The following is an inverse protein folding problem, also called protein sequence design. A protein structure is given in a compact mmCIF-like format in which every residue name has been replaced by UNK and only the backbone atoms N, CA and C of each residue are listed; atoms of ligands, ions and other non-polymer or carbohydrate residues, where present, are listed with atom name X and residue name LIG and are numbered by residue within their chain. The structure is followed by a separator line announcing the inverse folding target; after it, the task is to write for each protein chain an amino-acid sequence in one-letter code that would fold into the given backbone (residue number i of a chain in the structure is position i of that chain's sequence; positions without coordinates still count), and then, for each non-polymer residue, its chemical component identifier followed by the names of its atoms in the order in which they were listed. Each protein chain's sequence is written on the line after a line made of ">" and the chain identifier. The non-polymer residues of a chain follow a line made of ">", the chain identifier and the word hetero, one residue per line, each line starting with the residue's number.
data_IF_743702147323
#
_entry.id   IF_743702147323
#
_cell.length_a   1.000
_cell.length_b   1.000
_cell.length_c   1.000
_cell.angle_alpha   90.00
_cell.angle_beta   90.00
_cell.angle_gamma   90.00
#
_symmetry.space_group_name_H-M   'P 1'
#
loop_
_entity.id
_entity.type
_entity.pdbx_description
1 polymer ?
#
# COMPACT_ATOMS: atom_id res chain seq x y z
N UNK A 1 11.03 31.17 0.72
CA UNK A 1 11.08 30.38 1.61
C UNK A 1 11.46 29.46 1.41
N UNK A 2 13.04 28.88 1.54
CA UNK A 2 13.45 27.83 0.56
C UNK A 2 13.07 26.04 0.17
N UNK A 3 12.96 26.12 -0.91
CA UNK A 3 12.49 24.73 -1.00
C UNK A 3 14.15 24.53 -1.33
N UNK A 4 14.42 23.45 0.28
CA UNK A 4 15.58 22.94 0.35
C UNK A 4 15.95 21.50 -1.26
N UNK A 5 16.96 22.09 -1.89
CA UNK A 5 17.19 21.41 -2.92
C UNK A 5 17.27 19.21 -2.41
N UNK A 6 16.66 18.89 -3.11
CA UNK A 6 16.58 17.46 -2.96
C UNK A 6 17.48 16.31 -3.41
N UNK A 7 18.19 15.94 -2.62
CA UNK A 7 19.22 14.77 -3.05
C UNK A 7 19.44 14.07 -4.03
N UNK A 8 19.86 13.24 -4.81
CA UNK A 8 19.93 12.66 -5.43
C UNK A 8 19.70 11.63 -4.83
N UNK A 9 19.92 11.24 -3.57
CA UNK A 9 19.53 9.99 -3.10
C UNK A 9 17.62 10.12 -2.80
N UNK A 10 17.41 10.92 -2.22
CA UNK A 10 16.49 10.97 -1.86
C UNK A 10 15.14 11.06 -3.50
N UNK A 11 15.53 12.01 -4.59
CA UNK A 11 15.01 11.60 -5.67
C UNK A 11 15.16 9.88 -5.42
N UNK A 12 16.29 9.02 -5.85
CA UNK A 12 16.15 7.74 -6.34
C UNK A 12 15.30 6.29 -5.14
N UNK A 13 15.03 7.62 -4.18
CA UNK A 13 14.37 6.52 -2.89
C UNK A 13 12.98 6.93 -3.31
N UNK A 14 12.43 8.58 -3.05
CA UNK A 14 11.34 8.51 -4.17
C UNK A 14 10.60 8.03 -5.34
N UNK A 15 11.40 7.92 -6.39
CA UNK A 15 11.52 6.81 -7.45
C UNK A 15 11.23 5.34 -7.17
N UNK A 16 11.87 5.05 -6.52
CA UNK A 16 11.96 3.57 -5.56
C UNK A 16 10.29 3.51 -4.70
N UNK A 17 10.17 4.18 -4.31
CA UNK A 17 8.77 4.23 -3.75
C UNK A 17 7.52 4.61 -4.82
N UNK A 18 7.64 5.63 -5.29
CA UNK A 18 6.52 5.43 -6.56
C UNK A 18 6.26 3.89 -7.34
N UNK A 19 7.43 3.58 -7.99
CA UNK A 19 7.40 2.45 -9.05
C UNK A 19 6.55 1.38 -8.00
N UNK A 20 6.98 1.15 -6.59
CA UNK A 20 6.21 0.21 -5.97
C UNK A 20 4.92 0.54 -5.53
N UNK A 21 4.17 1.35 -5.14
CA UNK A 21 3.29 1.64 -4.76
C UNK A 21 1.97 2.33 -6.00
N UNK A 22 2.91 3.05 -7.04
CA UNK A 22 2.31 3.85 -8.14
C UNK A 22 2.29 3.01 -9.38
N UNK A 23 2.19 1.57 -9.68
CA UNK A 23 2.92 0.94 -10.84
C UNK A 23 2.26 1.72 -11.59
N UNK A 24 2.58 2.17 -13.16
CA UNK A 24 1.97 2.36 -14.53
C UNK A 24 1.13 1.28 -14.86
N UNK A 25 -0.48 1.47 -15.29
CA UNK A 25 -1.21 0.56 -15.91
C UNK A 25 -0.36 0.27 -17.33
N UNK A 26 0.20 -0.56 -18.10
CA UNK A 26 0.75 -1.03 -18.90
C UNK A 26 -0.51 -1.06 -19.85
N UNK A 27 -1.73 -1.41 -19.85
CA UNK A 27 -2.63 -1.31 -20.88
C UNK A 27 -3.16 0.31 -21.48
N UNK A 28 -2.94 1.16 -20.05
CA UNK A 28 -2.86 2.39 -20.83
C UNK A 28 -1.38 2.85 -21.91
N UNK A 29 -1.51 3.17 -22.86
CA UNK A 29 -0.49 4.11 -23.60
C UNK A 29 0.62 4.93 -23.39
N UNK A 30 -0.18 5.40 -21.99
CA UNK A 30 0.17 6.49 -21.35
C UNK A 30 1.20 6.46 -20.65
N UNK A 31 2.70 6.67 -21.31
CA UNK A 31 3.59 6.87 -20.29
C UNK A 31 3.91 8.16 -19.29
N UNK A 32 3.24 7.38 -18.04
CA UNK A 32 2.81 8.91 -17.00
C UNK A 32 4.47 8.98 -16.51
N UNK A 33 5.17 10.40 -16.34
CA UNK A 33 6.07 10.89 -15.99
C UNK A 33 5.71 10.48 -14.56
N UNK A 34 7.36 10.17 -13.78
CA UNK A 34 7.74 10.15 -12.34
C UNK A 34 6.67 11.52 -11.46
N UNK A 35 6.43 12.57 -12.25
CA UNK A 35 5.95 13.96 -11.68
C UNK A 35 4.36 13.46 -11.71
N UNK A 36 3.53 12.42 -12.91
CA UNK A 36 2.62 12.33 -12.91
C UNK A 36 2.07 11.39 -11.64
N UNK A 37 2.64 10.13 -11.54
CA UNK A 37 3.18 9.81 -10.36
C UNK A 37 2.85 10.12 -9.00
N UNK A 38 3.43 11.03 -8.81
CA UNK A 38 4.09 12.39 -7.32
C UNK A 38 2.70 12.97 -7.44
N UNK A 39 2.05 13.42 -8.20
CA UNK A 39 0.55 14.05 -7.92
C UNK A 39 -0.35 13.10 -7.88
N UNK A 40 -0.07 12.34 -8.35
CA UNK A 40 -1.47 10.76 -7.93
C UNK A 40 -1.14 10.32 -6.09
N UNK A 41 0.52 10.43 -5.85
CA UNK A 41 0.42 10.13 -4.66
C UNK A 41 0.00 11.55 -3.81
N UNK A 42 0.59 12.49 -4.07
CA UNK A 42 -0.05 13.45 -3.64
C UNK A 42 -1.38 13.51 -2.98
N UNK A 43 -2.59 13.31 -4.31
CA UNK A 43 -3.69 13.12 -4.31
C UNK A 43 -4.38 12.10 -3.65
N UNK A 44 -3.63 10.67 -3.47
CA UNK A 44 -4.04 9.24 -2.14
C UNK A 44 -3.89 10.44 -1.18
N UNK A 45 -2.98 10.63 -0.12
CA UNK A 45 -2.76 11.09 0.79
C UNK A 45 -3.57 12.66 1.26
N UNK A 46 -4.24 12.87 -0.04
CA UNK A 46 -5.06 14.85 -0.09
C UNK A 46 -4.21 15.98 0.16
N UNK A 47 -2.86 15.46 -0.48
CA UNK A 47 -1.92 17.06 -0.47
C UNK A 47 -2.42 17.57 -1.80
N UNK A 48 -1.42 18.84 -1.69
CA UNK A 48 -1.61 19.85 -3.26
C UNK A 48 -0.46 18.68 -4.12
N UNK A 49 -1.50 18.67 -5.06
CA UNK A 49 -0.92 17.79 -6.07
C UNK A 49 0.14 18.80 -7.02
N UNK A 50 1.31 19.12 -6.62
CA UNK A 50 2.28 20.01 -6.95
C UNK A 50 3.43 19.23 -8.22
N UNK A 51 3.33 18.11 -7.99
CA UNK A 51 4.42 17.24 -8.58
C UNK A 51 5.73 17.34 -8.10
N UNK A 52 5.51 18.20 -7.19
CA UNK A 52 7.06 18.62 -6.57
C UNK A 52 7.34 17.72 -5.44
N UNK A 53 9.03 17.01 -4.88
CA UNK A 53 8.89 16.58 -4.35
C UNK A 53 9.61 18.05 -2.92
N UNK A 54 8.99 17.04 -1.48
CA UNK A 54 9.48 18.31 -0.14
C UNK A 54 10.14 17.62 0.61
N UNK A 55 10.72 18.13 1.62
CA UNK A 55 11.20 17.38 2.56
C UNK A 55 9.95 16.97 3.39
N UNK A 56 8.79 17.25 3.45
CA UNK A 56 7.35 16.94 4.22
C UNK A 56 7.24 15.67 3.02
N UNK A 57 6.95 15.68 2.04
CA UNK A 57 6.57 14.37 0.73
C UNK A 57 7.58 13.61 1.24
N UNK A 58 9.23 13.31 1.66
CA UNK A 58 9.82 12.74 1.92
C UNK A 58 9.98 12.05 3.02
N UNK A 59 9.23 12.75 4.26
CA UNK A 59 9.18 12.46 5.53
C UNK A 59 7.58 11.12 5.16
N UNK A 60 6.71 11.64 4.75
CA UNK A 60 5.58 10.57 4.33
C UNK A 60 6.03 9.62 3.78
N UNK A 61 6.96 9.58 2.55
CA UNK A 61 7.68 8.09 2.13
C UNK A 61 8.54 7.58 2.75
N UNK A 62 8.97 7.99 3.78
CA UNK A 62 9.60 6.92 5.16
C UNK A 62 8.57 6.64 5.89
N UNK A 63 7.44 6.92 5.84
CA UNK A 63 6.81 5.80 7.08
C UNK A 63 6.83 4.66 6.66
N UNK A 64 6.49 3.67 7.55
CA UNK A 64 6.24 1.93 7.87
C UNK A 64 4.81 2.33 7.00
N UNK A 65 4.74 1.36 5.79
CA UNK A 65 3.51 1.16 5.70
C UNK A 65 3.32 -0.11 4.85
N UNK A 66 2.21 -0.55 4.33
CA UNK A 66 1.52 -1.88 3.92
C UNK A 66 2.31 -1.98 2.46
N UNK A 67 2.27 -3.09 2.46
CA UNK A 67 3.13 -3.39 0.94
C UNK A 67 2.50 -3.23 -0.47
N UNK A 68 1.24 -3.30 -0.29
CA UNK A 68 -0.24 -3.55 -1.14
C UNK A 68 0.29 -1.92 -2.30
N UNK A 69 0.13 -2.16 -3.38
CA UNK A 69 0.07 -0.65 -4.12
C UNK A 69 -1.51 0.33 -3.96
N UNK A 70 -1.13 1.18 -3.96
CA UNK A 70 -2.21 2.48 -3.64
C UNK A 70 -3.29 2.93 -4.79
N UNK A 71 -3.08 2.41 -5.72
CA UNK A 71 -3.18 2.58 -7.27
C UNK A 71 -3.52 1.24 -8.36
N UNK A 72 -3.31 0.35 -7.78
CA UNK A 72 -3.79 -0.80 -8.56
C UNK A 72 -5.23 -1.35 -8.82
N UNK A 73 -5.88 -1.51 -9.44
CA UNK A 73 -7.26 -1.77 -9.65
C UNK A 73 -7.12 -2.75 -8.64
N UNK A 74 -7.97 -3.97 -8.55
CA UNK A 74 -8.07 -4.89 -7.89
C UNK A 74 -7.34 -6.23 -8.87
N UNK A 75 -6.20 -6.13 -9.02
CA UNK A 75 -4.93 -6.34 -10.21
C UNK A 75 -4.27 -7.49 -9.73
N UNK A 76 -4.06 -7.85 -8.17
CA UNK A 76 -4.00 -9.15 -7.89
C UNK A 76 -4.98 -10.43 -8.52
N UNK A 77 -6.24 -10.01 -8.41
CA UNK A 77 -7.00 -10.87 -8.81
C UNK A 77 -8.13 -10.35 -9.84
N UNK A 78 -8.20 -11.09 -11.48
CA UNK A 78 -9.09 -10.83 -12.29
C UNK A 78 -10.74 -10.33 -11.48
N UNK A 79 -11.61 -9.88 -12.19
CA UNK A 79 -13.22 -9.71 -12.01
C UNK A 79 -13.58 -9.55 -10.17
N UNK A 80 -12.77 -8.34 -9.49
CA UNK A 80 -13.56 -7.96 -8.18
C UNK A 80 -13.76 -9.21 -6.92
N UNK A 81 -12.46 -9.78 -6.63
CA UNK A 81 -12.20 -10.72 -5.61
C UNK A 81 -13.33 -10.57 -4.53
N UNK A 82 -14.45 -11.96 -4.78
CA UNK A 82 -15.38 -11.38 -3.31
C UNK A 82 -15.60 -13.25 -3.41
N UNK A 83 -15.76 -13.47 -1.71
CA UNK A 83 -16.04 -14.76 -1.44
C UNK A 83 -17.56 -14.93 -1.75
N UNK A 84 -18.03 -16.09 -2.07
CA UNK A 84 -18.94 -16.43 -2.56
C UNK A 84 -19.44 -17.62 -1.40
N UNK A 85 -18.55 -17.63 -0.44
CA UNK A 85 -19.40 -18.28 0.97
C UNK A 85 -19.10 -17.58 2.24
N UNK A 86 -19.56 -17.81 2.95
CA UNK A 86 -19.91 -16.84 4.24
C UNK A 86 -18.94 -17.15 5.22
N UNK A 87 -18.98 -18.72 5.00
CA UNK A 87 -17.58 -19.42 5.73
C UNK A 87 -16.20 -19.55 4.91
N UNK A 88 -15.32 -18.61 5.44
CA UNK A 88 -14.01 -18.86 4.87
C UNK A 88 -13.06 -19.37 5.91
N UNK A 89 -12.75 -20.14 5.52
CA UNK A 89 -11.17 -20.93 6.45
C UNK A 89 -9.88 -20.30 6.08
N UNK A 90 -9.07 -20.22 7.20
CA UNK A 90 -8.07 -20.06 7.02
C UNK A 90 -6.51 -21.05 7.69
N UNK A 91 -5.58 -21.04 7.54
CA UNK A 91 -4.52 -21.91 7.59
C UNK A 91 -2.95 -21.06 8.37
N UNK A 92 -2.22 -21.21 9.37
CA UNK A 92 -1.26 -19.85 9.70
C UNK A 92 -0.03 -20.94 8.80
N UNK A 93 0.59 -20.72 7.99
CA UNK A 93 1.48 -22.06 7.66
C UNK A 93 3.05 -21.43 7.83
N UNK A 94 3.11 -20.36 8.04
CA UNK A 94 4.69 -19.65 8.77
C UNK A 94 4.37 -18.95 9.89
N UNK A 95 5.40 -18.66 10.87
CA UNK A 95 5.31 -18.42 12.00
C UNK A 95 6.66 -17.36 12.62
N UNK A 96 6.41 -16.37 12.80
CA UNK A 96 7.35 -15.44 12.90
C UNK A 96 8.21 -15.94 13.98
N UNK A 97 9.50 -16.09 14.45
CA UNK A 97 10.64 -16.37 15.67
C UNK A 97 10.78 -15.65 16.73
N UNK A 98 9.61 -14.42 16.50
CA UNK A 98 9.48 -12.90 17.38
C UNK A 98 8.41 -13.40 18.63
N UNK A 99 7.75 -14.02 18.00
CA UNK A 99 6.68 -14.30 18.85
C UNK A 99 6.30 -15.78 19.39
N UNK A 100 5.56 -15.96 20.23
CA UNK A 100 4.79 -17.88 20.52
C UNK A 100 4.19 -18.09 19.67
N UNK A 101 3.72 -19.24 19.62
CA UNK A 101 3.03 -19.39 18.38
C UNK A 101 1.21 -19.36 18.71
N UNK A 102 1.11 -19.83 20.07
CA UNK A 102 -0.20 -19.39 20.52
C UNK A 102 -0.58 -17.64 20.47
N UNK A 103 0.61 -16.80 20.38
CA UNK A 103 0.60 -15.54 20.00
C UNK A 103 -0.04 -14.53 18.87
N UNK A 104 0.40 -15.36 18.20
CA UNK A 104 0.49 -15.08 16.84
C UNK A 104 -1.13 -15.53 16.48
N UNK A 105 -1.63 -16.86 16.66
CA UNK A 105 -2.76 -17.59 16.59
C UNK A 105 -4.01 -16.53 17.15
N UNK A 106 -3.49 -16.25 18.08
CA UNK A 106 -4.67 -15.04 19.35
C UNK A 106 -4.65 -14.02 17.90
N UNK A 107 -3.85 -13.42 17.89
CA UNK A 107 -3.19 -12.22 16.66
C UNK A 107 -4.46 -11.86 15.66
N UNK A 108 -3.93 -13.33 15.12
CA UNK A 108 -4.44 -13.44 14.01
C UNK A 108 -6.13 -13.64 13.41
N UNK A 109 -6.58 -14.48 14.82
CA UNK A 109 -8.03 -14.81 15.19
C UNK A 109 -8.43 -13.64 15.21
N UNK A 110 -7.97 -12.71 16.44
CA UNK A 110 -8.37 -11.41 16.54
C UNK A 110 -8.54 -9.79 15.36
N UNK A 111 -7.34 -10.22 14.21
CA UNK A 111 -7.44 -9.82 13.49
C UNK A 111 -8.60 -10.00 12.24
N UNK A 112 -8.67 -11.39 11.98
CA UNK A 112 -9.90 -11.93 11.19
C UNK A 112 -11.62 -11.55 12.14
N UNK A 113 -11.46 -11.62 13.57
CA UNK A 113 -12.75 -11.19 14.42
C UNK A 113 -13.36 -9.85 13.84
N UNK A 114 -12.20 -8.76 13.74
CA UNK A 114 -12.34 -7.42 13.78
C UNK A 114 -13.26 -7.30 11.86
N UNK A 115 -13.18 -8.19 11.27
CA UNK A 115 -14.09 -8.18 9.86
C UNK A 115 -15.49 -9.11 10.25
N UNK A 116 -15.40 -10.25 10.54
CA UNK A 116 -16.86 -10.96 11.02
C UNK A 116 -17.49 -9.67 11.94
N UNK A 117 -17.16 -8.65 12.68
CA UNK A 117 -18.12 -7.78 13.15
C UNK A 117 -18.76 -6.70 12.54
N UNK A 118 -17.94 -6.36 11.55
CA UNK A 118 -18.20 -5.51 10.51
C UNK A 118 -19.52 -6.32 8.94
N UNK A 119 -19.00 -7.29 8.54
CA UNK A 119 -19.78 -7.77 7.43
C UNK A 119 -19.85 -9.64 7.80
N UNK A 120 -20.83 -10.19 6.92
CA UNK A 120 -21.51 -11.24 7.52
C UNK A 120 -20.82 -12.32 6.71
N UNK A 121 -18.84 -12.67 7.30
CA UNK A 121 -18.36 -13.26 6.73
C UNK A 121 -17.67 -13.90 8.37
N UNK A 122 -17.45 -15.40 8.77
CA UNK A 122 -17.24 -15.96 9.43
C UNK A 122 -15.84 -17.08 9.05
N UNK A 123 -14.83 -16.53 9.81
CA UNK A 123 -13.53 -17.01 9.80
C UNK A 123 -13.08 -18.39 10.51
#
# INVERSE_FOLDING_TARGET
>A
QEAGDVSAHQWEQAQNYLRKFYPHDSKTKKVNSLVDNLKEMQKFFGLPMTGKLSPYIMEIMQKPRCGVPDVAEYSLMPNSPKWHSRIVTYRIVSYTSDLPRIVVDQIVKKALRMWSMQIPLNF
#
